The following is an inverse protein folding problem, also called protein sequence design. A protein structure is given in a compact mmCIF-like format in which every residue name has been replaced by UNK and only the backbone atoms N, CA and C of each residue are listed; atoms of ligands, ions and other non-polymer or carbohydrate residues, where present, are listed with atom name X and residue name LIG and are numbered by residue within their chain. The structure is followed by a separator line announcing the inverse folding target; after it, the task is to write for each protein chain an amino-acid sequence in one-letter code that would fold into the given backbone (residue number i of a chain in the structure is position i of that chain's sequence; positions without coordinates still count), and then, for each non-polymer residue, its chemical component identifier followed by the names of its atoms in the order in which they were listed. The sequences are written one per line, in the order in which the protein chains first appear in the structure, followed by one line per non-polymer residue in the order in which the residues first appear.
data_IF_468475998912
#
_entry.id   IF_468475998912
#
_cell.length_a   1.000
_cell.length_b   1.000
_cell.length_c   1.000
_cell.angle_alpha   90.00
_cell.angle_beta   90.00
_cell.angle_gamma   90.00
#
_symmetry.space_group_name_H-M   'P 1'
#
loop_
_entity.id
_entity.type
_entity.pdbx_description
1 polymer ?
#
# COMPACT_ATOMS: atom_id res chain seq x y z
N UNK A 1 4.23 -24.63 2.97
CA UNK A 1 4.04 -23.73 1.61
C UNK A 1 2.58 -23.70 1.54
N UNK A 2 2.34 -23.01 0.51
CA UNK A 2 0.60 -22.94 -0.25
C UNK A 2 0.67 -24.25 -1.02
N UNK A 3 -0.96 -25.27 -0.40
CA UNK A 3 -0.70 -26.40 -1.56
C UNK A 3 -1.87 -26.23 -2.33
N UNK A 4 -1.78 -25.93 -3.34
CA UNK A 4 -3.10 -25.74 -3.69
C UNK A 4 -4.35 -26.82 -4.21
N UNK A 5 -3.53 -27.75 -4.43
CA UNK A 5 -4.18 -29.25 -4.00
C UNK A 5 -4.78 -29.70 -2.55
N UNK A 6 -5.17 -28.69 -1.30
CA UNK A 6 -5.12 -28.93 -0.44
C UNK A 6 -5.96 -27.58 -0.26
N UNK A 7 -7.90 -28.15 -0.47
CA UNK A 7 -9.05 -27.56 -0.42
C UNK A 7 -9.34 -26.84 1.22
N UNK A 8 -8.96 -28.16 1.65
CA UNK A 8 -9.59 -28.12 3.58
C UNK A 8 -8.50 -27.01 4.29
N UNK A 9 -7.23 -26.45 3.98
CA UNK A 9 -6.10 -25.87 4.65
C UNK A 9 -6.54 -24.28 4.36
N UNK A 10 -6.73 -23.61 5.25
CA UNK A 10 -6.94 -21.88 5.26
C UNK A 10 -5.86 -21.50 5.64
N UNK A 11 -5.60 -20.36 5.21
CA UNK A 11 -4.20 -19.72 5.00
C UNK A 11 -4.40 -18.20 5.16
N UNK A 12 -3.96 -17.55 6.38
CA UNK A 12 -3.89 -15.91 6.56
C UNK A 12 -3.20 -15.47 5.09
N UNK A 13 -3.73 -14.15 4.79
CA UNK A 13 -3.21 -13.75 3.91
C UNK A 13 -2.35 -12.21 4.01
N UNK A 14 -1.22 -12.09 3.31
CA UNK A 14 -0.76 -10.50 3.82
C UNK A 14 -0.81 -10.00 2.01
N UNK A 15 -1.61 -8.28 2.15
CA UNK A 15 -1.15 -7.85 0.86
C UNK A 15 0.11 -6.72 1.25
N UNK A 16 1.14 -6.89 0.73
CA UNK A 16 2.64 -6.06 0.17
C UNK A 16 2.40 -5.36 -0.53
N UNK A 17 2.83 -3.50 -0.22
CA UNK A 17 3.01 -2.77 -0.90
C UNK A 17 4.29 -2.11 -0.91
N UNK A 18 4.72 -1.97 -1.95
CA UNK A 18 6.03 -1.23 -2.27
C UNK A 18 5.93 -0.11 -2.06
N UNK A 19 7.47 0.95 -1.76
CA UNK A 19 7.52 1.81 -1.57
C UNK A 19 7.90 2.70 -2.94
N UNK A 20 8.22 3.89 -2.93
CA UNK A 20 8.51 4.74 -4.01
C UNK A 20 7.26 6.46 -4.14
N UNK A 21 6.09 6.26 -5.03
CA UNK A 21 5.20 5.48 -5.58
C UNK A 21 6.17 4.49 -6.94
N UNK A 22 6.93 5.53 -7.58
CA UNK A 22 8.12 4.94 -9.08
C UNK A 22 8.97 4.21 -8.43
N UNK A 23 8.39 2.27 -7.62
CA UNK A 23 9.52 1.12 -7.78
C UNK A 23 8.39 0.39 -8.74
N UNK A 24 8.67 -0.61 -8.57
CA UNK A 24 8.16 -1.73 -8.64
C UNK A 24 8.49 -2.95 -8.25
N UNK A 25 7.49 -4.16 -7.79
CA UNK A 25 7.65 -5.53 -7.71
C UNK A 25 8.09 -6.31 -8.91
N UNK A 26 8.79 -7.49 -9.08
CA UNK A 26 9.13 -8.21 -10.37
C UNK A 26 9.15 -9.62 -9.68
N UNK A 27 9.08 -10.31 -10.38
CA UNK A 27 8.53 -11.82 -10.29
C UNK A 27 10.11 -12.66 -10.28
N UNK A 28 10.51 -11.84 -9.18
CA UNK A 28 11.95 -12.12 -8.39
C UNK A 28 12.13 -12.36 -7.19
N UNK A 29 13.36 -13.13 -6.22
CA UNK A 29 13.37 -13.36 -5.29
C UNK A 29 13.33 -12.38 -4.01
N UNK A 30 12.14 -12.24 -3.48
CA UNK A 30 12.35 -11.74 -2.40
C UNK A 30 12.40 -11.80 -1.21
N UNK A 31 13.16 -11.66 -0.61
CA UNK A 31 13.23 -12.45 1.08
C UNK A 31 12.49 -12.59 1.96
N UNK A 32 11.83 -11.03 2.18
CA UNK A 32 11.18 -10.42 3.18
C UNK A 32 9.34 -11.37 2.69
N UNK A 33 9.13 -11.81 1.50
CA UNK A 33 8.17 -12.48 1.51
C UNK A 33 8.04 -13.58 1.66
N UNK A 34 9.69 -14.43 1.04
CA UNK A 34 9.74 -15.98 1.39
C UNK A 34 9.70 -16.07 2.45
N UNK A 35 10.43 -15.20 3.90
CA UNK A 35 10.20 -15.53 5.27
C UNK A 35 8.70 -15.31 5.94
N UNK A 36 7.94 -15.09 5.10
CA UNK A 36 6.00 -14.92 5.53
C UNK A 36 5.28 -15.87 4.91
N UNK A 37 5.89 -16.49 4.00
CA UNK A 37 5.42 -17.89 3.46
C UNK A 37 5.98 -19.00 3.69
N UNK A 38 6.99 -18.65 4.30
CA UNK A 38 7.39 -19.58 4.81
C UNK A 38 7.01 -19.90 6.20
N UNK A 39 6.55 -18.76 7.00
CA UNK A 39 5.66 -18.70 8.30
C UNK A 39 4.43 -19.11 8.41
N UNK A 40 3.88 -19.71 6.81
CA UNK A 40 2.43 -20.51 6.85
C UNK A 40 1.47 -18.94 5.80
N UNK A 41 1.54 -17.75 5.51
CA UNK A 41 1.25 -16.86 5.35
C UNK A 41 0.92 -16.69 3.94
N UNK A 42 -0.03 -16.40 3.11
CA UNK A 42 0.00 -16.40 1.92
C UNK A 42 0.16 -15.00 1.75
N UNK A 43 1.16 -14.56 0.81
CA UNK A 43 2.12 -13.22 0.71
C UNK A 43 1.22 -13.14 -0.87
N UNK A 44 0.87 -12.03 -1.14
CA UNK A 44 0.56 -11.53 -2.49
C UNK A 44 0.74 -9.79 -2.51
N UNK A 45 0.72 -8.97 -4.04
CA UNK A 45 1.36 -7.94 -4.25
C UNK A 45 1.11 -7.99 -5.45
N UNK A 46 0.78 -6.42 -5.56
CA UNK A 46 0.58 -5.17 -7.03
C UNK A 46 1.53 -4.57 -7.82
N UNK A 47 1.31 -4.34 -8.24
CA UNK A 47 2.38 -2.80 -8.80
C UNK A 47 0.74 -1.74 -9.29
N UNK A 48 0.02 -0.90 -7.96
CA UNK A 48 -0.93 -0.13 -8.80
C UNK A 48 -0.13 1.23 -9.38
N UNK A 49 -1.37 1.96 -9.90
CA UNK A 49 -0.88 3.24 -10.83
C UNK A 49 -0.14 4.00 -9.84
N UNK A 50 1.04 4.15 -10.32
CA UNK A 50 2.55 5.48 -9.92
C UNK A 50 3.44 4.48 -9.80
N UNK A 51 2.95 2.77 -9.76
CA UNK A 51 4.55 2.07 -10.06
C UNK A 51 4.74 2.21 -11.48
N UNK A 52 6.18 2.03 -11.67
CA UNK A 52 7.38 2.18 -12.67
C UNK A 52 6.73 0.88 -13.97
N UNK A 53 7.43 0.64 -14.58
CA UNK A 53 7.79 -0.09 -16.02
C UNK A 53 6.07 -0.41 -16.30
N UNK A 54 5.51 0.12 -16.71
CA UNK A 54 4.24 0.58 -17.94
C UNK A 54 4.30 1.86 -18.56
N UNK A 55 5.39 2.57 -18.28
CA UNK A 55 5.23 3.86 -18.85
C UNK A 55 4.84 4.90 -18.26
N UNK A 56 5.20 6.47 -18.59
CA UNK A 56 5.02 7.22 -17.85
C UNK A 56 3.47 7.94 -16.90
N UNK A 57 2.36 7.31 -18.00
CA UNK A 57 1.06 8.07 -17.82
C UNK A 57 0.76 7.24 -16.81
N UNK A 58 1.08 5.67 -16.47
CA UNK A 58 0.88 4.95 -15.71
C UNK A 58 1.44 5.17 -14.19
N UNK A 59 2.75 5.58 -14.65
CA UNK A 59 3.84 5.81 -13.26
C UNK A 59 3.55 7.31 -12.93
N UNK A 60 2.68 8.17 -13.23
CA UNK A 60 2.02 9.46 -13.02
C UNK A 60 0.85 9.05 -11.95
N UNK A 61 1.19 9.35 -10.51
CA UNK A 61 0.23 9.01 -9.80
C UNK A 61 0.18 11.00 -9.01
N UNK A 62 0.91 11.40 -9.62
CA UNK A 62 1.01 12.82 -9.02
C UNK A 62 -0.49 14.05 -8.72
N UNK A 63 -0.34 14.16 -7.57
CA UNK A 63 -1.91 14.57 -6.68
C UNK A 63 -2.92 13.76 -6.26
N UNK A 64 -3.01 12.42 -6.93
CA UNK A 64 -3.69 11.52 -6.56
C UNK A 64 -3.85 10.51 -5.81
N UNK A 65 -2.44 10.48 -5.02
CA UNK A 65 -2.21 9.68 -3.45
C UNK A 65 -3.28 9.32 -2.71
N UNK A 66 -4.19 7.99 -3.15
CA UNK A 66 -4.36 7.27 -2.08
C UNK A 66 -6.57 7.44 -2.73
N UNK A 67 -5.96 7.55 -3.57
CA UNK A 67 -7.77 7.59 -4.62
C UNK A 67 -7.26 5.79 -5.74
N UNK A 68 -7.19 6.13 -6.79
CA UNK A 68 -6.75 5.19 -7.60
C UNK A 68 -5.92 3.92 -7.42
N UNK A 69 -4.58 4.61 -6.78
CA UNK A 69 -3.96 3.41 -5.91
C UNK A 69 -4.49 2.93 -5.17
N UNK A 70 -5.16 2.88 -4.22
CA UNK A 70 -5.68 2.60 -3.17
C UNK A 70 -7.07 1.62 -3.65
N UNK A 71 -7.66 2.26 -4.86
CA UNK A 71 -8.37 1.26 -5.50
C UNK A 71 -8.40 -0.52 -6.22
N UNK A 72 -6.64 0.18 -6.99
CA UNK A 72 -5.91 -1.16 -7.38
C UNK A 72 -5.75 -2.01 -6.23
N UNK A 73 -5.32 -1.46 -5.29
CA UNK A 73 -5.20 -2.25 -4.23
C UNK A 73 -6.16 -3.14 -3.67
N UNK A 74 -7.12 -2.52 -3.17
CA UNK A 74 -8.33 -3.44 -2.99
C UNK A 74 -9.47 -4.25 -4.21
N UNK A 75 -9.18 -3.68 -5.78
CA UNK A 75 -9.24 -5.05 -6.62
C UNK A 75 -8.70 -6.13 -7.15
N UNK A 76 -6.96 -5.81 -6.99
CA UNK A 76 -6.17 -7.11 -6.36
C UNK A 76 -6.37 -8.04 -5.19
N UNK A 77 -6.78 -7.77 -4.05
CA UNK A 77 -7.40 -8.18 -2.64
C UNK A 77 -8.31 -9.04 -3.30
N UNK A 78 -9.78 -8.80 -3.97
CA UNK A 78 -10.76 -9.04 -4.59
C UNK A 78 -10.64 -10.12 -5.50
N UNK A 79 -9.23 -9.95 -6.56
CA UNK A 79 -9.23 -10.87 -7.15
C UNK A 79 -8.07 -12.15 -6.95
N UNK A 80 -7.19 -11.81 -6.13
CA UNK A 80 -6.87 -13.38 -5.45
C UNK A 80 -7.34 -13.56 -3.97
N UNK A 81 -8.20 -12.92 -3.43
CA UNK A 81 -9.50 -14.28 -3.05
C UNK A 81 -10.24 -15.06 -3.51
N UNK A 82 -10.90 -14.25 -4.83
CA UNK A 82 -11.60 -15.03 -5.92
C UNK A 82 -10.92 -16.11 -6.66
N UNK A 83 -9.84 -16.52 -6.61
CA UNK A 83 -8.71 -17.46 -7.42
C UNK A 83 -8.05 -18.33 -6.50
N UNK A 84 -8.35 -17.85 -5.37
CA UNK A 84 -7.43 -18.73 -4.10
C UNK A 84 -8.63 -18.57 -2.76
N UNK A 85 -9.27 -19.64 -2.81
CA UNK A 85 -10.77 -19.46 -1.61
C UNK A 85 -10.24 -19.92 -0.86
N UNK A 86 -8.93 -20.86 -0.39
CA UNK A 86 -7.77 -21.14 0.78
C UNK A 86 -7.44 -20.18 1.82
N UNK A 87 -7.26 -18.60 0.76
CA UNK A 87 -7.41 -17.88 2.06
C UNK A 87 -8.35 -17.13 2.86
N UNK A 88 -8.11 -17.29 4.18
CA UNK A 88 -8.92 -16.88 5.07
C UNK A 88 -9.51 -15.37 4.90
N UNK A 89 -10.30 -14.80 4.47
CA UNK A 89 -10.77 -13.04 4.48
C UNK A 89 -10.75 -12.77 5.65
N UNK A 90 -11.00 -13.17 6.60
CA UNK A 90 -11.10 -12.47 8.26
C UNK A 90 -9.98 -12.46 8.52
N UNK A 91 -8.75 -13.60 8.38
CA UNK A 91 -7.17 -13.12 8.51
C UNK A 91 -6.44 -12.53 7.55
N UNK A 92 -7.04 -11.04 6.75
CA UNK A 92 -6.08 -10.66 5.86
C UNK A 92 -5.32 -9.53 6.44
N UNK A 93 -3.70 -9.11 6.30
CA UNK A 93 -3.04 -8.54 6.61
C UNK A 93 -2.96 -7.37 5.73
N UNK A 94 -2.21 -6.22 5.97
CA UNK A 94 -1.44 -5.14 5.26
C UNK A 94 -0.49 -4.55 5.84
N UNK A 95 1.01 -4.38 4.47
CA UNK A 95 1.80 -3.45 4.94
C UNK A 95 2.69 -3.31 4.25
N UNK A 96 3.10 -2.39 3.96
CA UNK A 96 4.15 -1.55 2.96
C UNK A 96 5.45 -0.95 3.98
N UNK A 97 6.23 -0.07 3.31
CA UNK A 97 7.29 0.54 3.74
C UNK A 97 7.48 1.96 2.81
N UNK A 98 7.84 2.98 3.52
CA UNK A 98 7.46 4.48 2.68
C UNK A 98 6.20 5.01 1.91
N UNK A 99 6.50 4.72 0.86
CA UNK A 99 4.89 4.96 0.14
C UNK A 99 3.99 3.46 0.35
N UNK A 100 4.17 2.34 0.48
CA UNK A 100 3.72 1.49 0.73
C UNK A 100 2.89 1.52 2.44
N UNK A 101 3.80 2.18 3.11
CA UNK A 101 3.49 2.63 4.60
C UNK A 101 2.09 3.35 5.05
N UNK A 102 2.26 4.73 3.46
CA UNK A 102 1.31 5.66 3.32
C UNK A 102 0.08 4.84 3.14
N UNK A 103 0.19 3.94 2.03
CA UNK A 103 -1.04 3.33 1.64
C UNK A 103 -1.38 2.23 2.86
N UNK A 104 -0.64 1.54 3.17
CA UNK A 104 -1.07 1.02 4.66
C UNK A 104 -1.82 1.70 5.56
N UNK A 105 -1.26 2.86 6.05
CA UNK A 105 -1.94 3.91 6.93
C UNK A 105 -3.80 3.92 6.43
N UNK A 106 -3.33 4.39 4.78
CA UNK A 106 -4.96 5.13 4.53
C UNK A 106 -5.50 3.18 3.97
N UNK A 107 -4.98 2.58 4.01
CA UNK A 107 -6.00 1.47 4.20
C UNK A 107 -6.78 1.13 5.49
N UNK A 108 -5.94 1.53 6.20
CA UNK A 108 -6.73 1.03 7.66
C UNK A 108 -7.86 2.24 8.53
N UNK A 109 -7.36 3.36 7.79
CA UNK A 109 -8.30 4.50 7.85
C UNK A 109 -10.02 4.44 6.89
N UNK A 110 -9.37 3.81 6.09
CA UNK A 110 -10.64 3.61 4.85
C UNK A 110 -11.19 2.51 4.45
N UNK A 111 -10.88 1.44 5.64
CA UNK A 111 -11.53 -0.14 5.41
C UNK A 111 -11.36 -0.62 6.42
N UNK A 112 -11.96 -1.87 6.83
CA UNK A 112 -12.07 -2.48 7.76
C UNK A 112 -11.72 -3.78 7.56
N UNK A 113 -11.57 -4.42 6.18
CA UNK A 113 -10.88 -5.29 5.47
C UNK A 113 -9.71 -6.40 6.15
N UNK A 114 -9.33 -5.34 6.99
CA UNK A 114 -7.35 -5.89 6.72
C UNK A 114 -7.79 -6.21 9.02
N UNK A 115 -7.71 -7.43 9.13
CA UNK A 115 -7.65 -7.80 10.62
C UNK A 115 -6.01 -6.96 11.25
N UNK A 116 -4.85 -6.70 11.28
CA UNK A 116 -3.83 -6.32 10.81
C UNK A 116 -2.84 -4.99 9.38
N UNK A 117 -2.22 -4.49 10.23
CA UNK A 117 -1.62 -3.99 9.44
C UNK A 117 0.07 -3.36 10.31
N UNK A 118 0.97 -3.63 9.54
CA UNK A 118 2.31 -3.27 9.36
C UNK A 118 2.59 -2.06 8.77
N UNK A 119 2.50 -0.68 9.18
CA UNK A 119 2.91 0.29 8.69
C UNK A 119 4.45 0.62 8.92
N UNK A 120 5.46 0.46 8.26
CA UNK A 120 7.10 0.68 8.54
C UNK A 120 7.32 2.48 7.76
N UNK A 121 7.98 2.84 8.51
CA UNK A 121 8.62 4.22 8.08
C UNK A 121 7.81 5.37 6.76
N UNK A 122 6.29 5.25 7.48
CA UNK A 122 5.76 5.80 6.90
C UNK A 122 4.93 7.36 6.63
N UNK A 123 4.37 7.35 5.64
CA UNK A 123 3.76 8.81 5.79
C UNK A 123 2.65 8.82 6.43
N UNK A 124 2.40 9.81 7.63
CA UNK A 124 0.91 9.48 7.86
C UNK A 124 0.48 11.03 8.26
N UNK A 125 1.33 12.11 7.87
CA UNK A 125 0.69 13.58 7.82
C UNK A 125 1.84 14.40 6.52
N UNK A 126 1.52 14.84 5.23
CA UNK A 126 2.17 15.14 4.50
C UNK A 126 3.02 16.86 4.89
N UNK A 127 1.88 17.14 5.59
CA UNK A 127 2.06 18.60 6.08
C UNK A 127 3.47 18.35 6.77
N UNK A 128 3.19 17.59 8.15
CA UNK A 128 4.54 17.25 8.55
C UNK A 128 5.70 16.81 8.02
N UNK A 129 5.63 15.52 6.85
CA UNK A 129 6.37 15.20 6.06
C UNK A 129 7.12 16.11 5.74
N UNK A 130 6.82 17.30 4.89
CA UNK A 130 6.98 18.46 4.07
C UNK A 130 8.03 19.15 4.80
N UNK A 131 7.95 19.43 6.21
CA UNK A 131 8.94 19.97 7.04
C UNK A 131 10.21 18.84 8.03
N UNK A 132 9.47 18.21 8.35
CA UNK A 132 10.68 17.14 8.75
C UNK A 132 11.73 16.35 8.27
N UNK A 133 11.55 15.80 6.49
CA UNK A 133 12.13 15.13 5.84
C UNK A 133 13.43 15.42 4.98
N UNK A 134 14.11 15.25 4.93
CA UNK A 134 15.19 16.01 3.58
C UNK A 134 14.85 15.79 2.23
N UNK A 135 13.92 14.95 1.86
CA UNK A 135 13.72 15.30 0.79
C UNK A 135 12.17 16.16 0.18
N UNK A 136 11.78 17.08 1.61
CA UNK A 136 10.85 17.79 1.83
C UNK A 136 10.64 18.91 0.73
N UNK A 137 11.33 19.41 0.72
CA UNK A 137 11.33 20.78 -0.08
C UNK A 137 10.91 20.55 -1.31
N UNK A 138 11.01 19.50 -2.49
CA UNK A 138 10.43 19.22 -3.79
C UNK A 138 9.60 18.36 -3.81
N UNK A 139 9.83 17.00 -3.34
CA UNK A 139 9.47 15.74 -3.21
C UNK A 139 7.84 16.03 -2.64
N UNK A 140 7.41 16.54 -1.83
CA UNK A 140 5.88 16.37 -1.08
C UNK A 140 4.70 17.36 -2.11
N UNK A 141 5.54 18.52 -2.60
CA UNK A 141 4.82 19.07 -3.50
C UNK A 141 4.69 18.79 -5.21
N UNK A 142 5.93 17.68 -5.67
CA UNK A 142 5.71 17.27 -6.67
C UNK A 142 4.43 15.86 -6.21
N UNK A 143 4.63 15.15 -5.74
CA UNK A 143 3.38 14.18 -5.27
C UNK A 143 2.20 14.44 -4.78
N UNK A 144 1.90 15.74 -4.21
CA UNK A 144 0.96 15.96 -3.70
C UNK A 144 0.09 16.68 -4.98
N UNK A 145 1.27 18.06 -5.11
CA UNK A 145 0.78 19.20 -5.79
C UNK A 145 0.01 19.91 -5.33
N UNK A 146 0.37 19.99 -3.81
CA UNK A 146 0.02 21.32 -3.00
C UNK A 146 1.69 21.44 -2.41
N UNK A 147 1.32 22.54 -1.83
CA UNK A 147 2.59 22.94 -0.25
C UNK A 147 1.61 23.45 0.76
N UNK A 148 2.43 23.76 2.10
CA UNK A 148 2.09 24.05 2.89
C UNK A 148 1.31 25.48 3.40
N UNK A 149 1.50 25.88 2.86
CA UNK A 149 0.96 27.48 3.02
C UNK A 149 0.08 27.81 1.64
N UNK A 150 0.31 27.42 0.45
CA UNK A 150 -0.87 27.56 -0.80
C UNK A 150 -2.37 26.69 -0.52
N UNK A 151 -1.88 25.60 0.02
CA UNK A 151 -3.10 24.90 -0.83
C UNK A 151 -2.77 23.42 0.86
N UNK A 152 -2.98 23.94 1.68
CA UNK A 152 -2.95 22.72 3.27
C UNK A 152 -3.98 21.65 3.68
N UNK A 153 -5.13 22.37 2.79
CA UNK A 153 -6.31 21.40 2.65
C UNK A 153 -5.93 20.40 1.70
N UNK A 154 -5.17 20.83 0.53
CA UNK A 154 -5.41 19.54 -0.12
C UNK A 154 -4.40 18.43 0.42
N UNK A 155 -3.25 18.99 1.27
CA UNK A 155 -1.88 17.99 1.88
C UNK A 155 -2.85 17.32 3.07
N UNK A 156 -3.81 18.23 3.59
CA UNK A 156 -4.84 17.45 4.78
C UNK A 156 -5.47 16.41 4.12
N UNK A 157 -6.36 16.50 3.40
CA UNK A 157 -6.92 15.98 2.83
C UNK A 157 -6.23 14.52 1.73
N UNK A 158 -5.19 14.16 1.64
CA UNK A 158 -4.18 12.93 1.28
C UNK A 158 -3.56 12.70 2.51
N UNK A 159 -3.63 13.23 3.68
CA UNK A 159 -2.81 12.35 5.16
C UNK A 159 -3.77 11.37 5.77
N UNK A 160 -3.21 10.56 5.89
CA UNK A 160 -3.53 9.42 6.32
C UNK A 160 -4.09 9.69 7.64
N UNK A 161 -3.56 10.23 8.27
CA UNK A 161 -4.22 10.87 9.90
C UNK A 161 -5.43 11.39 10.07
N UNK A 162 -5.69 12.36 8.96
CA UNK A 162 -6.95 12.54 8.85
C UNK A 162 -8.35 11.96 9.00
N UNK A 163 -7.93 10.37 8.84
CA UNK A 163 -9.46 9.37 8.93
C UNK A 163 -8.48 8.19 10.27
N UNK A 164 -7.78 8.75 10.86
CA UNK A 164 -7.46 7.86 11.90
C UNK A 164 -7.90 7.63 13.16
N UNK A 165 -9.72 8.39 13.22
CA UNK A 165 -10.82 8.28 14.46
C UNK A 165 -11.39 7.60 13.84
N UNK A 166 -11.78 6.97 12.73
CA UNK A 166 -13.26 5.71 12.45
C UNK A 166 -12.61 4.59 12.21
#
# INVERSE_FOLDING_TARGET
GFDPSDTEKTYPGILTIHGGPRATFAPTFFHENQVFANAGYFVFYTNPLGSDGRGNDFADLSGRHGSIDFEHCMAVTDEVLKRYPQIDEKRLGVMGGRYGGFMTNWVIGNTTRFAAAASQRSISNWISKCMTTDIGYYFNMDQIKADPWGNPEKMWSHSPLKYANM
#
